data_IF_722188400042
#
_entry.id   IF_722188400042
#
_cell.length_a   1.000
_cell.length_b   1.000
_cell.length_c   1.000
_cell.angle_alpha   90.00
_cell.angle_beta   90.00
_cell.angle_gamma   90.00
#
_symmetry.space_group_name_H-M   'P 1'
#
loop_
_entity.id
_entity.type
_entity.pdbx_description
1 polymer ?
#
# COMPACT_ATOMS: atom_id res chain seq x y z
N UNK A 1 10.42 -16.20 -0.87
CA UNK A 1 8.80 -16.17 -1.22
C UNK A 1 8.13 -15.61 -1.65
N UNK A 2 8.70 -13.89 -1.69
CA UNK A 2 8.13 -12.68 -2.58
C UNK A 2 8.74 -12.79 -3.73
N UNK A 3 9.62 -12.77 -4.07
CA UNK A 3 10.39 -12.89 -5.77
C UNK A 3 9.64 -14.17 -6.05
N UNK A 4 8.86 -15.27 -5.65
CA UNK A 4 8.99 -16.48 -6.08
C UNK A 4 7.22 -16.24 -7.05
N UNK A 5 6.61 -15.83 -5.78
CA UNK A 5 5.61 -15.54 -5.36
C UNK A 5 4.97 -14.21 -6.77
N UNK A 6 5.94 -13.38 -6.77
CA UNK A 6 6.30 -12.31 -8.23
C UNK A 6 6.27 -13.05 -9.18
N UNK A 7 7.19 -14.22 -9.78
CA UNK A 7 7.29 -14.66 -10.67
C UNK A 7 5.31 -15.66 -11.20
N UNK A 8 5.33 -16.07 -10.44
CA UNK A 8 4.22 -16.53 -10.50
C UNK A 8 2.86 -15.95 -10.72
N UNK A 9 2.81 -14.61 -10.06
CA UNK A 9 2.12 -13.72 -10.40
C UNK A 9 1.81 -12.99 -12.04
N UNK A 10 3.35 -12.74 -12.45
CA UNK A 10 3.50 -12.18 -13.96
C UNK A 10 3.79 -13.31 -14.98
N UNK A 11 3.83 -14.83 -14.56
CA UNK A 11 4.48 -15.67 -15.39
C UNK A 11 5.47 -15.58 -16.15
N UNK A 12 6.36 -14.93 -15.00
CA UNK A 12 8.28 -15.28 -15.63
C UNK A 12 8.91 -15.81 -15.26
N UNK A 13 8.89 -16.50 -16.44
CA UNK A 13 9.52 -17.85 -16.10
C UNK A 13 9.07 -19.20 -15.41
N UNK A 14 7.52 -18.97 -15.44
CA UNK A 14 7.21 -20.09 -14.80
C UNK A 14 5.66 -19.67 -15.55
N UNK A 15 4.46 -20.77 -15.84
CA UNK A 15 2.84 -19.89 -15.97
C UNK A 15 2.25 -19.24 -14.63
N UNK A 16 1.95 -18.06 -15.50
CA UNK A 16 1.05 -17.09 -14.49
C UNK A 16 0.17 -18.36 -13.55
N UNK A 17 0.16 -17.93 -12.25
CA UNK A 17 -0.59 -18.43 -11.25
C UNK A 17 -0.83 -17.68 -10.17
N UNK A 18 -1.90 -16.84 -10.11
CA UNK A 18 -1.97 -15.95 -9.21
C UNK A 18 -2.46 -16.50 -7.77
N UNK A 19 -3.01 -17.75 -7.70
CA UNK A 19 -3.33 -18.14 -6.14
C UNK A 19 -2.18 -18.99 -5.76
N UNK A 20 -0.89 -19.31 -6.58
CA UNK A 20 0.33 -19.69 -5.65
C UNK A 20 1.13 -18.09 -5.53
N UNK A 21 0.73 -17.49 -6.29
CA UNK A 21 1.27 -16.33 -6.06
C UNK A 21 0.91 -15.70 -4.26
N UNK A 22 -0.36 -15.71 -4.23
CA UNK A 22 -1.18 -15.32 -2.93
C UNK A 22 -0.44 -16.20 -1.79
N UNK A 23 -0.18 -17.79 -1.91
CA UNK A 23 -0.17 -18.13 -1.01
C UNK A 23 1.44 -17.76 -0.44
N UNK A 24 2.49 -17.58 -1.96
CA UNK A 24 3.51 -17.03 -1.12
C UNK A 24 3.49 -15.75 -0.53
N UNK A 25 2.66 -15.29 -1.13
CA UNK A 25 2.92 -14.00 -0.15
C UNK A 25 2.18 -14.50 1.53
N UNK A 26 1.40 -15.00 1.29
CA UNK A 26 0.68 -15.16 2.62
C UNK A 26 1.53 -16.28 3.69
N UNK A 27 2.23 -17.08 2.83
CA UNK A 27 3.73 -17.74 3.82
C UNK A 27 4.40 -16.60 4.08
N UNK A 28 4.98 -15.63 3.19
CA UNK A 28 6.05 -14.72 3.62
C UNK A 28 5.59 -13.73 4.82
N UNK A 29 4.49 -13.39 4.59
CA UNK A 29 3.60 -12.31 5.57
C UNK A 29 3.71 -12.82 7.01
N UNK A 30 3.48 -14.37 6.80
CA UNK A 30 3.08 -15.12 8.00
C UNK A 30 4.73 -15.24 8.96
N UNK A 31 5.77 -15.13 7.98
CA UNK A 31 6.97 -14.96 8.83
C UNK A 31 7.40 -14.05 9.18
N UNK A 32 6.94 -13.14 8.91
CA UNK A 32 6.86 -11.30 9.33
C UNK A 32 7.31 -10.66 8.25
N UNK A 33 7.61 -11.16 6.62
CA UNK A 33 7.92 -9.79 5.81
C UNK A 33 6.85 -9.01 5.55
N UNK A 34 6.95 -7.55 5.98
CA UNK A 34 6.38 -6.66 6.22
C UNK A 34 6.13 -6.24 4.55
N UNK A 35 6.74 -6.34 3.69
CA UNK A 35 6.41 -5.95 2.30
C UNK A 35 5.25 -7.31 1.87
N UNK A 36 5.20 -8.45 1.88
CA UNK A 36 4.53 -9.72 1.41
C UNK A 36 2.95 -9.59 2.72
N UNK A 37 3.46 -8.38 3.77
CA UNK A 37 1.67 -8.20 4.01
C UNK A 37 1.08 -7.50 3.70
N UNK A 38 2.03 -5.97 3.15
CA UNK A 38 1.53 -4.80 2.14
C UNK A 38 0.19 -5.98 0.81
N UNK A 39 1.35 -6.36 0.28
CA UNK A 39 0.64 -7.07 -0.89
C UNK A 39 -0.64 -8.07 -0.62
N UNK A 40 -0.64 -8.96 0.59
CA UNK A 40 -1.94 -9.09 0.71
C UNK A 40 -2.90 -8.47 0.83
N UNK A 41 -2.55 -7.34 1.55
CA UNK A 41 -3.54 -5.85 1.75
C UNK A 41 -4.35 -5.38 0.36
N UNK A 42 -3.08 -5.30 -0.78
CA UNK A 42 -3.58 -4.93 -2.12
C UNK A 42 -4.18 -6.13 -2.93
N UNK A 43 -4.07 -7.75 -2.68
CA UNK A 43 -4.87 -8.46 -3.16
C UNK A 43 -6.27 -8.47 -2.88
N UNK A 44 -6.63 -8.29 -1.69
CA UNK A 44 -8.16 -8.24 -1.23
C UNK A 44 -8.48 -6.75 -1.16
N UNK A 45 -7.45 -6.19 -1.78
CA UNK A 45 -8.45 -4.35 -2.23
C UNK A 45 -8.81 -4.61 -3.41
N UNK A 46 -8.31 -5.09 -4.41
CA UNK A 46 -8.60 -5.18 -5.77
C UNK A 46 -9.23 -6.58 -5.86
N UNK A 47 -9.53 -7.40 -4.88
CA UNK A 47 -10.31 -9.24 -5.43
C UNK A 47 -9.25 -10.42 -6.35
N UNK A 48 -7.93 -9.69 -6.38
CA UNK A 48 -6.65 -10.18 -7.27
C UNK A 48 -5.86 -11.73 -6.63
N UNK A 49 -5.63 -12.56 -7.86
CA UNK A 49 -4.67 -13.32 -7.09
C UNK A 49 -5.81 -14.83 -6.49
N UNK A 50 -6.59 -15.01 -7.05
CA UNK A 50 -7.78 -15.58 -6.81
C UNK A 50 -8.44 -15.54 -5.47
N UNK A 51 -8.24 -14.30 -4.84
CA UNK A 51 -9.51 -13.83 -3.50
C UNK A 51 -10.20 -13.11 -4.04
N UNK A 52 -11.37 -13.18 -3.23
CA UNK A 52 -12.39 -12.05 -3.58
C UNK A 52 -12.06 -10.64 -2.69
N UNK A 53 -12.33 -9.47 -3.17
CA UNK A 53 -12.23 -8.65 -2.98
C UNK A 53 -12.84 -8.26 -1.36
N UNK A 54 -11.85 -7.74 -0.23
CA UNK A 54 -12.52 -7.53 1.23
C UNK A 54 -11.67 -6.85 1.65
N UNK A 55 -12.40 -5.45 1.76
CA UNK A 55 -12.24 -4.40 2.69
C UNK A 55 -11.40 -4.39 3.78
N UNK A 56 -12.39 -5.46 4.37
CA UNK A 56 -11.72 -5.77 6.30
C UNK A 56 -10.44 -6.60 5.94
N UNK A 57 -10.66 -7.77 5.42
CA UNK A 57 -9.40 -8.04 5.14
C UNK A 57 -7.88 -7.54 4.61
N UNK A 58 -8.13 -6.46 3.81
CA UNK A 58 -7.02 -5.95 3.22
C UNK A 58 -6.49 -4.97 4.21
N UNK A 59 -7.61 -4.02 4.80
CA UNK A 59 -7.01 -2.71 6.14
C UNK A 59 -6.38 -3.63 7.40
N UNK A 60 -6.63 -5.22 7.71
CA UNK A 60 -5.80 -6.37 8.38
C UNK A 60 -4.42 -6.41 7.87
N UNK A 61 -4.40 -6.30 6.93
CA UNK A 61 -3.09 -6.93 6.34
C UNK A 61 -2.00 -5.81 5.94
N UNK A 62 -3.17 -4.71 5.97
CA UNK A 62 -2.26 -3.14 5.82
C UNK A 62 -1.39 -3.04 6.77
N UNK A 63 -2.53 -3.08 7.86
CA UNK A 63 -2.18 -2.86 9.47
C UNK A 63 -1.14 -3.45 10.21
N UNK A 64 -1.19 -5.01 9.88
CA UNK A 64 0.45 -5.85 10.06
C UNK A 64 1.74 -5.01 9.41
N UNK A 65 1.60 -4.54 7.99
CA UNK A 65 2.53 -4.31 7.36
C UNK A 65 2.81 -3.13 8.24
N UNK A 66 2.20 -1.99 8.14
CA UNK A 66 2.68 -0.94 9.38
C UNK A 66 3.40 -0.62 10.43
N UNK A 67 2.82 -1.94 11.46
CA UNK A 67 3.21 -2.89 12.69
C UNK A 67 4.61 -2.95 12.73
N UNK A 68 4.76 -3.91 11.40
CA UNK A 68 6.27 -4.44 11.16
C UNK A 68 7.10 -3.17 10.45
N UNK A 69 6.87 -2.08 10.45
CA UNK A 69 7.49 -1.05 9.74
C UNK A 69 7.61 -0.77 8.48
N UNK A 70 6.61 -1.27 7.53
CA UNK A 70 6.68 -0.94 6.15
C UNK A 70 6.17 0.31 5.66
N UNK A 71 6.91 1.48 4.61
CA UNK A 71 6.51 2.39 4.08
C UNK A 71 5.33 2.03 3.19
N UNK A 72 5.83 0.81 2.88
CA UNK A 72 4.74 0.98 1.60
C UNK A 72 3.31 0.76 2.21
N UNK A 73 2.82 -0.10 3.50
CA UNK A 73 1.96 -0.34 4.12
C UNK A 73 1.85 1.03 4.71
N UNK A 74 2.40 1.77 5.06
CA UNK A 74 2.23 3.71 5.79
C UNK A 74 1.19 4.15 4.19
N UNK A 75 1.77 3.86 3.14
CA UNK A 75 1.58 4.53 1.57
C UNK A 75 -0.13 4.33 1.81
N UNK A 76 -0.15 2.34 1.54
CA UNK A 76 -1.40 1.79 1.42
C UNK A 76 -2.35 2.21 2.79
N UNK A 77 -2.37 3.14 3.82
CA UNK A 77 -3.26 3.09 5.18
C UNK A 77 -3.67 4.46 4.56
N UNK A 78 -2.51 5.43 3.99
CA UNK A 78 -2.94 6.82 3.81
C UNK A 78 -4.19 6.63 3.02
N UNK A 79 -3.90 5.90 1.95
CA UNK A 79 -5.10 5.51 -0.09
C UNK A 79 -6.21 5.32 1.14
N UNK A 80 -6.32 4.30 2.42
CA UNK A 80 -7.57 3.94 2.98
C UNK A 80 -8.17 5.39 3.86
N UNK A 81 -7.33 6.08 4.24
CA UNK A 81 -8.19 7.02 4.95
C UNK A 81 -8.83 8.00 3.85
N UNK A 82 -8.11 8.44 2.76
CA UNK A 82 -8.76 9.06 1.91
C UNK A 82 -9.51 8.71 1.22
N UNK A 83 -9.37 7.07 0.90
CA UNK A 83 -10.60 6.64 0.25
C UNK A 83 -11.93 6.03 0.73
N UNK A 84 -12.74 7.26 0.39
CA UNK A 84 -14.26 6.26 0.53
C UNK A 84 -14.71 4.87 0.10
N UNK A 85 -13.63 4.08 0.32
CA UNK A 85 -13.68 2.38 0.37
C UNK A 85 -14.39 1.45 1.40
N UNK A 86 -14.51 2.23 2.40
CA UNK A 86 -15.38 1.36 3.77
C UNK A 86 -14.31 0.48 4.61
N UNK A 87 -14.09 -0.03 5.65
CA UNK A 87 -13.51 -0.50 6.53
C UNK A 87 -12.78 0.40 7.53
N UNK A 88 -12.53 1.73 7.24
CA UNK A 88 -12.12 2.78 8.12
C UNK A 88 -12.91 4.12 8.00
N UNK A 89 -12.62 4.91 9.10
CA UNK A 89 -13.71 6.14 8.82
C UNK A 89 -12.73 7.10 7.76
N UNK A 90 -13.24 7.70 6.70
CA UNK A 90 -12.25 8.64 6.06
C UNK A 90 -11.87 9.56 6.58
N UNK A 91 -10.63 9.92 6.86
CA UNK A 91 -10.00 11.09 7.29
C UNK A 91 -8.96 11.75 6.01
N UNK A 92 -9.02 12.71 5.79
CA UNK A 92 -7.84 13.08 4.75
C UNK A 92 -6.53 13.94 5.36
N UNK A 93 -6.58 14.25 6.79
CA UNK A 93 -5.93 14.60 7.30
C UNK A 93 -4.62 13.48 8.05
N UNK A 94 -4.94 12.33 8.35
CA UNK A 94 -4.78 11.36 8.70
C UNK A 94 -3.74 10.23 7.48
N UNK A 95 -4.58 10.70 6.07
CA UNK A 95 -4.06 10.31 4.72
C UNK A 95 -2.71 10.57 5.04
N UNK A 96 -2.94 12.27 5.08
CA UNK A 96 -1.71 13.07 4.19
C UNK A 96 -0.37 12.63 5.75
N UNK A 97 -0.42 12.35 6.80
CA UNK A 97 0.44 12.17 7.86
C UNK A 97 0.95 11.20 7.54
N UNK A 98 -0.11 9.71 6.75
CA UNK A 98 0.72 8.61 6.65
C UNK A 98 1.34 8.72 5.47
N UNK A 99 1.07 9.36 4.23
CA UNK A 99 2.02 9.66 3.27
C UNK A 99 3.36 10.32 3.38
N UNK A 100 3.35 11.44 4.56
CA UNK A 100 4.42 11.90 4.76
C UNK A 100 5.48 10.90 5.80
N UNK A 101 4.36 10.29 6.37
CA UNK A 101 5.22 9.18 7.41
C UNK A 101 6.03 7.88 6.30
N UNK A 102 5.24 7.95 5.32
CA UNK A 102 5.48 6.62 4.35
C UNK A 102 6.77 7.43 3.57
N UNK A 103 6.73 8.83 3.03
CA UNK A 103 7.62 9.20 2.48
C UNK A 103 9.06 9.08 3.12
N UNK A 104 9.01 9.96 4.23
CA UNK A 104 10.50 9.77 5.09
C UNK A 104 10.71 8.63 5.46
N UNK A 105 10.39 7.60 5.41
CA UNK A 105 10.26 6.18 5.75
C UNK A 105 11.15 5.75 3.84
N UNK A 106 11.05 6.52 2.62
CA UNK A 106 11.85 6.15 1.39
C UNK A 106 11.07 5.45 0.59
N UNK A 107 9.62 5.44 0.85
CA UNK A 107 8.32 4.63 0.10
C UNK A 107 8.03 5.65 -1.24
N UNK A 108 8.52 5.67 -2.85
CA UNK A 108 9.11 6.18 -3.53
C UNK A 108 7.15 6.83 -4.05
N UNK A 109 6.46 5.93 -3.70
CA UNK A 109 5.12 6.17 -4.34
C UNK A 109 4.76 7.20 -3.48
N UNK A 110 4.60 7.22 -2.36
CA UNK A 110 4.19 8.19 -1.23
C UNK A 110 4.69 9.91 -1.65
N UNK A 111 5.61 10.04 -2.18
CA UNK A 111 6.47 11.25 -2.98
C UNK A 111 4.97 11.57 -3.45
N UNK A 112 4.99 10.68 -4.89
CA UNK A 112 3.41 11.29 -5.86
C UNK A 112 2.25 11.63 -5.05
N UNK A 113 2.02 10.95 -3.61
CA UNK A 113 0.60 11.38 -3.32
C UNK A 113 0.97 12.20 -2.23
N UNK A 114 2.33 12.52 -1.51
CA UNK A 114 2.35 13.94 -1.31
C UNK A 114 2.16 15.45 -2.40
N UNK A 115 3.07 15.04 -3.28
CA UNK A 115 2.80 15.97 -4.69
C UNK A 115 1.00 16.48 -4.68
N UNK A 116 0.68 15.63 -4.73
CA UNK A 116 -0.93 15.78 -4.74
C UNK A 116 -1.94 16.27 -4.15
N UNK A 117 -1.30 15.98 -2.48
CA UNK A 117 -1.60 16.39 -1.33
C UNK A 117 -1.67 17.61 -0.82
N UNK A 118 -0.57 18.48 -1.41
CA UNK A 118 -0.51 19.93 -1.41
C UNK A 118 -0.80 20.30 -3.06
N UNK A 119 -0.74 19.98 -4.05
CA UNK A 119 -1.44 20.30 -4.87
C UNK A 119 -2.60 20.60 -4.64
N UNK A 120 -3.47 19.34 -3.82
CA UNK A 120 -4.99 19.34 -4.27
C UNK A 120 -5.78 20.23 -2.87
N UNK A 121 -4.96 20.04 -2.03
CA UNK A 121 -4.70 20.80 -0.64
C UNK A 121 -5.99 19.22 0.60
N UNK A 122 -5.10 18.13 0.44
CA UNK A 122 -5.89 17.30 0.89
C UNK A 122 -4.84 17.00 2.14
N UNK A 123 -5.92 17.28 3.21
CA UNK A 123 -5.42 16.96 4.55
C UNK A 123 -4.35 18.19 5.18
N UNK A 124 -3.45 18.65 4.01
CA UNK A 124 -2.75 19.79 4.26
C UNK A 124 -2.93 21.38 3.48
N UNK A 125 -2.43 22.18 3.94
CA UNK A 125 -2.54 23.50 3.13
C UNK A 125 -2.18 23.32 1.68
N UNK A 126 -2.84 23.96 0.89
CA UNK A 126 -2.15 23.96 -0.47
C UNK A 126 -0.64 24.64 -0.74
N UNK A 127 0.37 24.29 -1.30
CA UNK A 127 1.86 24.66 -1.47
C UNK A 127 2.57 24.27 -2.31
N UNK A 128 2.83 24.95 -3.63
CA UNK A 128 3.15 24.44 -5.14
C UNK A 128 4.54 24.79 -4.86
N UNK A 129 5.24 25.42 -3.80
CA UNK A 129 6.76 24.94 -3.63
C UNK A 129 7.15 23.62 -2.94
N UNK A 130 6.57 22.74 -1.92
CA UNK A 130 6.25 21.26 -1.50
C UNK A 130 5.81 20.86 -2.72
N UNK A 131 4.77 20.83 -3.51
CA UNK A 131 4.08 20.17 -4.91
C UNK A 131 5.48 19.65 -5.68
N UNK A 132 5.99 20.79 -6.17
CA UNK A 132 7.12 20.36 -6.94
C UNK A 132 8.41 19.93 -6.01
N UNK A 133 8.83 20.12 -5.20
CA UNK A 133 9.35 19.29 -4.02
C UNK A 133 9.41 17.73 -3.92
N UNK A 134 8.36 17.66 -3.78
CA UNK A 134 8.19 15.82 -3.60
C UNK A 134 7.66 15.53 -5.09
N UNK A 135 7.38 16.01 -6.13
CA UNK A 135 7.19 15.81 -7.50
C UNK A 135 8.76 15.32 -8.03
N UNK A 136 9.96 15.94 -7.47
CA UNK A 136 11.24 15.58 -7.93
C UNK A 136 11.60 14.59 -7.05
N UNK A 137 11.46 14.01 -5.97
CA UNK A 137 12.07 12.69 -5.45
C UNK A 137 11.54 11.78 -5.96
#
# INVERSE_FOLDING_TARGET
LMSLGTLYQRGLGVDEDGERAFALYQQAANLGDPIAANFLGSCYMSGTNGVKKSNKMALEWIRKSVDAGCAEGLNSLGTYHIMDKGGIERDVVKGAECFLAAAEKGSHAAFGNMSQAYARGFGVAKDPVKTAYWAKR
#
